data_IF_909265433484
#
_entry.id   IF_909265433484
#
_cell.length_a   1.000
_cell.length_b   1.000
_cell.length_c   1.000
_cell.angle_alpha   90.00
_cell.angle_beta   90.00
_cell.angle_gamma   90.00
#
_symmetry.space_group_name_H-M   'P 1'
#
loop_
_entity.id
_entity.type
_entity.pdbx_description
1 polymer ?
#
# COMPACT_ATOMS: atom_id res chain seq x y z
N UNK A 1 -14.51 -3.51 1.94
CA UNK A 1 -14.08 -4.67 2.86
C UNK A 1 -14.37 -5.78 2.25
N UNK A 2 -13.20 -6.84 3.10
CA UNK A 2 -12.99 -7.95 2.04
C UNK A 2 -13.05 -9.18 2.89
N UNK A 3 -13.55 -10.55 2.31
CA UNK A 3 -14.20 -11.68 2.75
C UNK A 3 -12.74 -12.06 3.74
N UNK A 4 -13.14 -12.97 4.48
CA UNK A 4 -12.16 -13.59 4.87
C UNK A 4 -11.91 -14.60 3.72
N UNK A 5 -10.17 -14.97 3.79
CA UNK A 5 -9.93 -16.38 2.76
C UNK A 5 -9.82 -15.49 1.12
N UNK A 6 -10.37 -14.15 0.80
CA UNK A 6 -10.19 -13.66 -0.14
C UNK A 6 -8.68 -13.84 -0.73
N UNK A 7 -8.92 -14.43 -2.04
CA UNK A 7 -7.47 -14.73 -2.73
C UNK A 7 -7.50 -13.22 -3.68
N UNK A 8 -6.48 -12.66 -3.35
CA UNK A 8 -5.98 -11.45 -5.18
C UNK A 8 -5.03 -11.93 -5.27
N UNK A 9 -4.41 -11.40 -6.84
CA UNK A 9 -3.72 -11.92 -7.30
C UNK A 9 -3.06 -10.11 -8.47
N UNK A 10 -1.59 -9.91 -8.49
CA UNK A 10 -1.17 -9.36 -9.35
C UNK A 10 0.11 -8.74 -9.69
N UNK A 11 1.06 -8.02 -9.77
CA UNK A 11 2.21 -7.75 -10.54
C UNK A 11 2.81 -6.37 -11.16
N UNK A 12 3.77 -6.45 -11.21
CA UNK A 12 4.38 -5.51 -12.09
C UNK A 12 3.61 -5.33 -13.59
N UNK A 13 4.29 -4.06 -14.28
CA UNK A 13 3.40 -3.71 -15.22
C UNK A 13 4.36 -4.54 -16.45
N UNK A 14 5.28 -5.41 -16.40
CA UNK A 14 5.91 -5.90 -17.69
C UNK A 14 5.42 -7.55 -17.12
N UNK A 15 4.92 -7.90 -15.56
CA UNK A 15 4.44 -9.25 -15.26
C UNK A 15 5.96 -9.95 -14.94
N UNK A 16 7.03 -9.32 -14.91
CA UNK A 16 8.47 -10.59 -14.46
C UNK A 16 7.75 -10.53 -12.86
N UNK A 17 7.12 -9.31 -12.29
CA UNK A 17 6.86 -9.94 -10.80
C UNK A 17 5.52 -10.17 -10.70
N UNK A 18 5.54 -11.22 -9.52
CA UNK A 18 3.48 -11.93 -9.77
C UNK A 18 3.67 -12.60 -8.13
N UNK A 19 2.55 -12.11 -8.03
CA UNK A 19 2.13 -12.06 -6.08
C UNK A 19 1.01 -12.44 -6.16
N UNK A 20 0.31 -13.36 -4.80
CA UNK A 20 -0.47 -13.93 -4.24
C UNK A 20 -0.80 -12.90 -3.03
N UNK A 21 -2.62 -12.55 -2.65
CA UNK A 21 -2.72 -12.52 -1.38
C UNK A 21 -3.76 -13.07 -1.20
N UNK A 22 -3.10 -14.45 -0.14
CA UNK A 22 -4.41 -15.22 -0.06
C UNK A 22 -4.70 -15.10 1.69
N UNK A 23 -5.50 -14.28 1.95
CA UNK A 23 -5.76 -14.13 3.18
C UNK A 23 -6.56 -13.08 3.41
N UNK A 24 -6.84 -11.73 4.62
CA UNK A 24 -8.15 -11.11 4.65
C UNK A 24 -7.34 -9.46 4.79
N UNK A 25 -7.69 -8.34 3.71
CA UNK A 25 -6.98 -7.33 3.79
C UNK A 25 -7.73 -6.46 4.97
N UNK A 26 -6.99 -6.10 5.55
CA UNK A 26 -7.05 -5.24 6.96
C UNK A 26 -7.78 -4.06 7.02
N UNK A 27 -7.11 -3.22 5.70
CA UNK A 27 -7.23 -1.45 5.74
C UNK A 27 -7.17 -1.70 3.92
N UNK A 28 -7.92 -0.22 3.69
CA UNK A 28 -7.27 0.12 1.75
C UNK A 28 -7.13 1.52 2.62
N UNK A 29 -5.61 2.39 2.02
CA UNK A 29 -5.87 3.30 2.65
C UNK A 29 -5.20 4.09 1.57
N UNK A 30 -5.99 5.19 1.35
CA UNK A 30 -4.99 6.56 0.46
C UNK A 30 -4.22 7.25 1.33
N UNK A 31 -2.82 7.43 1.09
CA UNK A 31 -1.57 7.93 1.61
C UNK A 31 -1.29 9.48 0.94
N UNK A 32 -1.42 10.17 1.55
CA UNK A 32 -0.78 11.47 0.93
C UNK A 32 0.47 11.89 1.33
N UNK A 33 1.09 11.40 2.28
CA UNK A 33 2.43 11.90 2.30
C UNK A 33 3.26 12.07 1.71
N UNK A 34 4.08 13.00 1.83
CA UNK A 34 5.06 13.32 1.00
C UNK A 34 5.98 12.65 -0.10
N UNK A 35 6.47 11.44 0.93
CA UNK A 35 6.98 10.07 0.44
C UNK A 35 6.80 9.14 -0.74
N UNK A 36 5.32 9.11 -0.18
CA UNK A 36 4.30 8.63 -0.80
C UNK A 36 3.93 9.29 -2.55
N UNK A 37 4.07 10.63 -2.43
CA UNK A 37 3.81 11.66 -3.49
C UNK A 37 5.57 11.38 -4.54
N UNK A 38 6.17 11.27 -4.41
CA UNK A 38 7.38 11.15 -4.86
C UNK A 38 7.77 9.67 -4.86
N UNK A 39 7.09 9.22 -4.63
CA UNK A 39 7.52 7.15 -5.10
C UNK A 39 6.48 7.17 -6.11
N UNK A 40 5.72 7.65 -5.68
CA UNK A 40 4.50 7.48 -7.29
C UNK A 40 4.32 8.85 -8.22
N UNK A 41 4.39 9.53 -8.23
CA UNK A 41 4.77 10.69 -8.74
C UNK A 41 3.44 10.99 -8.80
N UNK A 42 2.11 11.32 -7.90
CA UNK A 42 1.11 11.67 -7.97
C UNK A 42 1.17 12.17 -6.60
N UNK A 43 -0.58 12.59 -6.19
CA UNK A 43 -0.95 13.05 -5.08
C UNK A 43 -0.68 12.26 -3.92
N UNK A 44 -1.08 11.15 -4.19
CA UNK A 44 -1.16 9.63 -2.66
C UNK A 44 -0.96 8.49 -3.88
N UNK A 45 -0.87 7.40 -2.95
CA UNK A 45 -0.66 6.10 -3.26
C UNK A 45 -2.48 5.70 -2.62
N UNK A 46 -2.32 4.17 -3.23
CA UNK A 46 -3.46 3.27 -2.40
C UNK A 46 -3.13 2.24 -1.85
N UNK A 47 -3.28 1.96 -0.84
CA UNK A 47 -2.53 0.87 -0.50
C UNK A 47 -3.44 -0.69 0.37
N UNK A 48 -2.72 -1.33 0.28
CA UNK A 48 -4.15 -2.46 1.18
C UNK A 48 -2.87 -2.98 2.46
N UNK A 49 -3.20 -3.16 3.23
CA UNK A 49 -2.88 -3.68 4.37
C UNK A 49 -3.50 -5.47 4.74
N UNK A 50 -1.77 -6.10 4.81
CA UNK A 50 -2.62 -7.49 4.78
C UNK A 50 -0.81 -7.80 5.55
N UNK A 51 -0.86 -9.16 5.86
CA UNK A 51 0.30 -9.87 6.65
C UNK A 51 1.26 -10.21 5.65
N UNK A 52 2.15 -10.44 5.89
CA UNK A 52 3.46 -10.18 4.94
C UNK A 52 3.31 -11.97 4.91
N UNK A 53 2.56 -12.98 5.88
CA UNK A 53 2.76 -14.37 5.57
C UNK A 53 1.59 -14.68 4.48
N UNK A 54 0.72 -13.83 4.20
CA UNK A 54 -0.37 -13.75 3.68
C UNK A 54 -0.46 -13.09 2.16
N UNK A 55 1.09 -13.05 1.77
CA UNK A 55 1.36 -12.52 0.26
C UNK A 55 2.59 -13.20 0.15
N UNK A 56 2.57 -13.83 -0.67
CA UNK A 56 3.35 -14.93 -2.04
C UNK A 56 4.04 -14.28 -2.88
N UNK A 57 5.81 -13.91 -3.03
CA UNK A 57 5.63 -13.59 -4.20
C UNK A 57 6.79 -14.63 -5.16
N UNK A 58 6.75 -13.88 -6.58
CA UNK A 58 7.44 -14.93 -7.79
C UNK A 58 8.38 -13.71 -8.01
N UNK A 59 9.31 -14.02 -8.39
CA UNK A 59 10.18 -13.11 -8.95
C UNK A 59 11.12 -12.47 -7.60
N UNK A 60 11.73 -11.70 -7.63
CA UNK A 60 12.88 -10.49 -6.99
C UNK A 60 12.42 -9.31 -7.30
N UNK A 61 11.84 -8.43 -6.07
CA UNK A 61 11.95 -7.43 -6.60
C UNK A 61 13.10 -6.17 -5.78
N UNK A 62 13.58 -5.39 -6.42
CA UNK A 62 14.57 -4.67 -6.14
C UNK A 62 13.55 -4.01 -5.02
N UNK A 63 14.66 -3.14 -4.23
CA UNK A 63 14.23 -2.46 -2.70
C UNK A 63 14.91 -1.34 -2.72
N UNK A 64 14.21 -0.49 -1.94
CA UNK A 64 14.65 0.76 -1.60
C UNK A 64 14.55 0.88 -0.52
N UNK A 65 15.50 1.13 0.47
CA UNK A 65 14.63 1.60 2.36
C UNK A 65 14.90 3.18 2.23
N UNK A 66 14.09 3.75 3.31
CA UNK A 66 14.61 5.31 3.37
C UNK A 66 14.07 5.13 5.18
N UNK A 67 14.08 6.26 6.50
CA UNK A 67 13.14 6.40 7.08
C UNK A 67 11.67 7.08 7.25
N UNK A 68 11.29 6.68 7.57
CA UNK A 68 9.26 7.33 7.56
C UNK A 68 9.50 8.27 8.68
N UNK A 69 8.86 9.33 8.27
CA UNK A 69 8.23 10.27 9.34
C UNK A 69 8.06 9.61 10.89
N UNK A 70 8.05 8.81 11.35
CA UNK A 70 8.15 8.13 12.61
C UNK A 70 9.50 7.72 12.92
N UNK A 71 10.70 8.32 11.94
CA UNK A 71 12.07 7.39 12.24
C UNK A 71 12.01 5.98 11.69
N UNK A 72 10.94 5.52 11.94
CA UNK A 72 11.26 3.89 11.28
C UNK A 72 11.43 3.20 9.92
N UNK A 73 12.47 2.73 9.65
CA UNK A 73 12.85 2.13 8.18
C UNK A 73 11.01 1.71 7.62
N UNK A 74 11.39 2.20 6.33
CA UNK A 74 10.43 2.30 4.94
C UNK A 74 10.85 1.74 4.10
N UNK A 75 10.62 0.13 3.65
CA UNK A 75 11.22 -0.46 2.60
C UNK A 75 10.23 -0.81 1.12
N UNK A 76 10.38 -0.02 0.34
CA UNK A 76 9.94 -0.07 -0.86
C UNK A 76 10.31 -1.19 -2.17
N UNK A 77 9.46 -2.02 -2.37
CA UNK A 77 9.54 -3.02 -3.31
C UNK A 77 9.11 -2.80 -4.66
N UNK A 78 9.71 -3.16 -5.45
CA UNK A 78 9.42 -2.81 -6.98
C UNK A 78 10.32 -3.37 -8.21
N UNK A 79 9.39 -3.75 -9.18
CA UNK A 79 10.46 -4.44 -10.42
C UNK A 79 11.75 -3.51 -10.70
N UNK A 80 12.60 -4.33 -10.82
CA UNK A 80 13.93 -3.76 -11.58
C UNK A 80 13.83 -3.41 -13.21
N UNK A 81 13.05 -4.10 -13.15
CA UNK A 81 12.30 -4.29 -15.10
C UNK A 81 11.55 -3.03 -15.56
N UNK A 82 10.62 -2.83 -14.95
CA UNK A 82 9.96 -1.82 -15.62
C UNK A 82 9.08 -0.52 -14.29
N UNK A 83 9.66 -1.14 -13.15
CA UNK A 83 9.81 0.17 -12.02
C UNK A 83 8.34 0.26 -11.41
N UNK A 84 7.22 -1.11 -11.87
CA UNK A 84 6.10 -1.10 -11.40
C UNK A 84 6.09 -1.08 -9.73
N UNK A 85 5.52 -0.67 -8.87
CA UNK A 85 5.75 -0.94 -7.74
C UNK A 85 4.62 -1.77 -7.07
N UNK A 86 5.19 -2.84 -5.93
CA UNK A 86 4.56 -3.86 -5.38
C UNK A 86 3.78 -3.91 -4.23
N UNK A 87 5.02 -3.85 -3.07
CA UNK A 87 4.55 -3.27 -1.78
C UNK A 87 5.65 -2.46 -0.84
N UNK A 88 4.85 -2.07 0.28
CA UNK A 88 6.06 -1.51 1.23
C UNK A 88 6.09 -2.48 2.31
N UNK A 89 7.06 -2.22 3.28
CA UNK A 89 7.40 -2.86 4.55
C UNK A 89 7.78 -2.05 5.55
N UNK A 90 8.09 -2.17 7.22
CA UNK A 90 8.28 -1.93 7.76
C UNK A 90 8.10 -0.47 8.48
N UNK A 91 6.50 -0.07 7.69
CA UNK A 91 6.07 1.00 9.18
C UNK A 91 4.83 0.65 9.86
N UNK A 92 5.00 -0.68 9.69
CA UNK A 92 3.53 -0.78 10.58
C UNK A 92 3.27 -1.72 11.69
N UNK A 93 3.15 -1.70 13.05
CA UNK A 93 3.05 -2.53 14.06
C UNK A 93 3.28 -4.24 13.37
N UNK A 94 3.69 -5.11 14.37
CA UNK A 94 3.33 -6.38 13.43
C UNK A 94 4.03 -6.69 11.95
N UNK A 95 3.91 -7.90 11.53
CA UNK A 95 4.00 -7.84 9.90
C UNK A 95 3.09 -7.54 9.17
N UNK A 96 2.26 -6.32 9.10
CA UNK A 96 1.41 -6.17 7.91
C UNK A 96 2.57 -5.58 7.05
N UNK A 97 2.52 -5.94 5.52
CA UNK A 97 2.62 -4.97 4.25
C UNK A 97 1.54 -4.02 4.24
N UNK A 98 2.03 -3.12 3.04
CA UNK A 98 1.20 -2.51 2.62
C UNK A 98 1.40 -2.31 0.73
N UNK A 99 0.32 -3.31 0.06
CA UNK A 99 0.41 -3.38 -1.25
C UNK A 99 0.10 -2.51 -1.89
N UNK A 100 0.26 -2.30 -3.45
CA UNK A 100 0.23 -1.42 -3.86
C UNK A 100 -1.61 -1.33 -4.67
N UNK A 101 -2.72 -1.04 -4.39
CA UNK A 101 -4.00 -1.16 -4.93
C UNK A 101 -4.14 -1.49 -6.46
N UNK A 102 -3.28 -0.68 -7.22
CA UNK A 102 -3.30 -0.37 -8.57
C UNK A 102 -2.83 -1.99 -9.29
N UNK A 103 -1.75 -2.39 -8.20
CA UNK A 103 -1.08 -3.63 -9.17
C UNK A 103 -1.97 -4.45 -9.10
N UNK A 104 -2.80 -4.72 -8.26
CA UNK A 104 -4.19 -6.11 -8.38
C UNK A 104 -4.39 -6.18 -10.23
N UNK A 105 -4.31 -7.35 -10.45
CA UNK A 105 -4.96 -7.82 -11.80
C UNK A 105 -6.68 -7.02 -11.68
N UNK A 106 -7.31 -7.03 -10.88
CA UNK A 106 -8.67 -6.38 -10.74
C UNK A 106 -8.69 -5.45 -9.66
N UNK A 107 -8.28 -4.70 -9.51
CA UNK A 107 -8.32 -3.41 -8.18
C UNK A 107 -9.56 -2.93 -8.24
N UNK A 108 -10.75 -3.25 -9.18
CA UNK A 108 -12.10 -3.10 -8.78
C UNK A 108 -12.62 -3.89 -7.41
N UNK A 109 -11.74 -5.19 -7.22
CA UNK A 109 -12.56 -5.42 -5.79
C UNK A 109 -12.38 -5.19 -4.70
N UNK A 110 -11.63 -4.24 -4.58
CA UNK A 110 -11.05 -3.84 -3.20
C UNK A 110 -11.60 -1.75 -3.79
N UNK A 111 -11.99 -1.42 -2.41
CA UNK A 111 -11.90 0.35 -2.63
C UNK A 111 -11.18 0.63 -1.59
N UNK A 112 -11.01 2.24 -0.97
CA UNK A 112 -10.46 3.19 -0.47
C UNK A 112 -11.29 2.92 1.14
N UNK A 113 -11.14 3.08 2.31
CA UNK A 113 -11.73 2.85 3.50
C UNK A 113 -11.03 4.53 4.61
N UNK A 114 -10.08 4.70 3.93
CA UNK A 114 -9.73 6.24 4.67
C UNK A 114 -8.60 6.79 3.95
N UNK A 115 -8.05 8.07 4.19
CA UNK A 115 -7.49 8.66 3.60
C UNK A 115 -6.33 8.74 5.19
N UNK A 116 -5.09 9.10 4.62
CA UNK A 116 -3.96 9.05 5.76
C UNK A 116 -2.80 10.37 5.61
N UNK A 117 -2.78 10.58 6.49
CA UNK A 117 -1.23 11.63 6.28
C UNK A 117 -2.10 12.97 5.47
N UNK A 118 -3.82 13.72 5.56
CA UNK A 118 -4.24 14.35 4.81
C UNK A 118 -3.57 15.80 5.27
N UNK A 119 -2.93 15.81 6.12
CA UNK A 119 -1.74 16.58 6.40
C UNK A 119 -0.89 17.02 4.97
N UNK A 120 -0.58 16.28 4.37
CA UNK A 120 0.00 16.86 3.30
C UNK A 120 -0.66 16.21 1.99
N UNK A 121 -1.79 16.73 2.05
CA UNK A 121 -3.07 16.44 0.62
C UNK A 121 -2.37 17.87 -0.45
N UNK A 122 -2.33 17.15 -1.28
CA UNK A 122 -2.14 18.12 -2.59
C UNK A 122 -3.63 18.99 -3.01
N UNK A 123 -3.74 20.46 -2.80
CA UNK A 123 -4.83 21.31 -3.57
C UNK A 123 -5.87 20.66 -4.75
N UNK A 124 -5.43 19.94 -5.73
CA UNK A 124 -5.63 19.73 -6.25
C UNK A 124 -6.16 17.77 -6.51
N UNK A 125 -5.46 17.33 -5.54
CA UNK A 125 -6.08 15.99 -5.25
C UNK A 125 -7.60 15.69 -4.42
N UNK A 126 -8.10 15.01 -5.28
CA UNK A 126 -9.83 15.13 -4.64
C UNK A 126 -9.73 13.76 -4.12
N UNK A 127 -10.57 13.32 -2.67
CA UNK A 127 -11.08 12.57 -2.15
C UNK A 127 -12.53 12.38 -1.82
N UNK A 128 -12.83 10.90 -2.06
CA UNK A 128 -14.53 10.68 -1.20
C UNK A 128 -14.42 11.96 -0.16
N UNK A 129 -15.29 12.34 -0.08
CA UNK A 129 -16.14 12.91 1.16
C UNK A 129 -16.24 12.00 2.25
N UNK A 130 -16.52 10.91 1.63
CA UNK A 130 -17.38 9.95 2.93
C UNK A 130 -16.26 9.65 4.06
N UNK A 131 -15.12 9.05 3.38
CA UNK A 131 -13.87 8.69 3.54
C UNK A 131 -13.68 9.27 4.79
N UNK A 132 -13.04 8.13 6.30
CA UNK A 132 -12.78 9.37 7.19
C UNK A 132 -11.36 9.75 6.55
N UNK A 133 -10.90 10.97 7.60
CA UNK A 133 -9.58 11.39 6.98
C UNK A 133 -8.54 11.50 8.05
N UNK A 134 -7.59 11.30 8.42
CA UNK A 134 -6.50 11.26 9.54
C UNK A 134 -5.45 12.39 9.08
N UNK A 135 -4.96 12.63 9.71
CA UNK A 135 -3.39 14.23 9.27
C UNK A 135 -2.32 13.17 9.57
N UNK A 136 -2.79 12.29 10.16
CA UNK A 136 -1.03 11.22 10.11
C UNK A 136 -2.05 9.67 10.20
N UNK A 137 -1.23 8.77 10.67
CA UNK A 137 -1.55 7.56 10.59
C UNK A 137 -2.69 7.78 11.75
N UNK A 138 -3.95 6.76 12.14
CA UNK A 138 -5.15 6.52 12.86
C UNK A 138 -4.08 5.95 14.13
N UNK A 139 -5.07 5.84 14.89
CA UNK A 139 -4.84 5.13 16.56
C UNK A 139 -5.25 3.85 16.24
N UNK A 140 -4.56 2.75 16.20
CA UNK A 140 -5.01 1.37 16.31
C UNK A 140 -4.91 0.54 17.02
N UNK A 141 -5.56 -0.19 17.81
CA UNK A 141 -5.41 -1.47 19.17
C UNK A 141 -4.18 -2.49 18.65
N UNK A 142 -3.42 -2.61 19.33
CA UNK A 142 -2.53 -3.92 18.80
C UNK A 142 -3.82 -5.01 18.34
N UNK A 143 -2.90 -5.56 17.59
CA UNK A 143 -3.55 -7.40 16.79
C UNK A 143 -3.80 -7.96 17.58
#
# INVERSE_FOLDING_TARGET
>A
MSEPGMKLEGGCLCGAIRYCINGKVRFVSQCCCRDCQRATGTGHTTIIGVLRSELSVRGVPVTYTSKGESGGDVTRHFCGTCGGRLYTSGTLPGAVVMVQAGSLDDPNRIAPDSVVYYKDALSWDRFDPQLPRFERLPQRSPP
#
